data_IF_912607665681
#
_entry.id   IF_912607665681
#
_cell.length_a   1.000
_cell.length_b   1.000
_cell.length_c   1.000
_cell.angle_alpha   90.00
_cell.angle_beta   90.00
_cell.angle_gamma   90.00
#
_symmetry.space_group_name_H-M   'P 1'
#
loop_
_entity.id
_entity.type
_entity.pdbx_description
1 polymer ?
#
# COMPACT_ATOMS: atom_id res chain seq x y z
N UNK A 1 -11.32 -7.78 25.96
CA UNK A 1 -12.12 -7.36 24.23
C UNK A 1 -12.36 -8.57 23.57
N UNK A 2 -13.65 -8.41 22.62
CA UNK A 2 -13.76 -9.00 21.41
C UNK A 2 -13.26 -8.46 20.70
N UNK A 3 -12.87 -9.27 19.33
CA UNK A 3 -12.04 -8.62 18.24
C UNK A 3 -12.57 -9.31 16.75
N UNK A 4 -12.72 -8.74 15.86
CA UNK A 4 -13.59 -9.36 15.09
C UNK A 4 -12.77 -9.30 13.81
N UNK A 5 -12.64 -10.47 12.47
CA UNK A 5 -12.02 -10.40 11.28
C UNK A 5 -12.97 -11.19 10.65
N UNK A 6 -13.76 -9.96 9.81
CA UNK A 6 -14.44 -10.23 8.65
C UNK A 6 -13.24 -10.96 7.49
N UNK A 7 -13.99 -11.72 6.78
CA UNK A 7 -13.35 -11.79 5.27
C UNK A 7 -13.42 -10.68 4.96
N UNK A 8 -12.19 -10.35 3.89
CA UNK A 8 -12.27 -9.00 2.71
C UNK A 8 -13.02 -9.51 1.48
N UNK A 9 -14.01 -8.49 1.20
CA UNK A 9 -14.37 -8.26 0.25
C UNK A 9 -14.70 -7.76 -0.95
N UNK A 10 -13.64 -6.83 -1.04
CA UNK A 10 -13.20 -6.25 -2.16
C UNK A 10 -12.83 -6.95 -3.16
N UNK A 11 -12.68 -6.23 -4.41
CA UNK A 11 -12.52 -6.77 -5.76
C UNK A 11 -10.76 -7.63 -5.51
N UNK A 12 -10.39 -8.22 -5.81
CA UNK A 12 -9.09 -9.02 -5.72
C UNK A 12 -8.60 -8.57 -4.35
N UNK A 13 -9.03 -8.46 -3.23
CA UNK A 13 -8.20 -8.59 -1.99
C UNK A 13 -8.29 -10.04 -1.46
N UNK A 14 -7.22 -10.40 -1.26
CA UNK A 14 -7.34 -11.66 -0.45
C UNK A 14 -6.34 -11.75 0.74
N UNK A 15 -5.86 -10.76 1.38
CA UNK A 15 -5.43 -10.64 2.40
C UNK A 15 -6.20 -10.69 3.71
N UNK A 16 -5.86 -10.92 4.62
CA UNK A 16 -6.73 -11.12 5.71
C UNK A 16 -5.94 -9.78 6.91
N UNK A 17 -6.81 -9.21 7.89
CA UNK A 17 -6.69 -8.44 9.19
C UNK A 17 -5.79 -9.37 10.25
N UNK A 18 -6.04 -9.54 10.65
CA UNK A 18 -5.08 -10.68 11.29
C UNK A 18 -4.85 -12.37 11.19
N UNK A 19 -3.75 -12.54 11.09
CA UNK A 19 -3.07 -13.83 10.81
C UNK A 19 -3.18 -14.90 11.93
N UNK A 20 -3.11 -16.09 11.93
CA UNK A 20 -3.37 -16.93 13.36
C UNK A 20 -2.15 -16.54 13.94
N UNK A 21 -0.42 -16.41 14.03
CA UNK A 21 0.21 -16.00 14.52
C UNK A 21 -0.54 -14.82 15.59
N UNK A 22 -1.02 -13.62 14.90
CA UNK A 22 -1.42 -12.50 15.46
C UNK A 22 -2.98 -13.09 16.56
N UNK A 23 -3.76 -13.64 16.38
CA UNK A 23 -4.59 -14.25 16.66
C UNK A 23 -4.22 -14.80 18.41
N UNK A 24 -3.21 -15.67 18.00
CA UNK A 24 -2.22 -16.39 19.19
C UNK A 24 -1.94 -15.77 20.43
N UNK A 25 -1.19 -14.47 20.01
CA UNK A 25 -1.04 -13.75 20.53
C UNK A 25 -2.25 -12.67 21.47
N UNK A 26 -3.01 -12.51 20.46
CA UNK A 26 -4.32 -11.79 21.20
C UNK A 26 -5.25 -12.73 22.13
N UNK A 27 -5.54 -14.31 21.99
CA UNK A 27 -6.10 -15.41 22.58
C UNK A 27 -5.13 -15.00 24.17
N UNK A 28 -3.80 -15.80 23.99
CA UNK A 28 -2.57 -15.62 24.68
C UNK A 28 -2.50 -14.74 26.09
N UNK A 29 -3.44 -13.55 25.42
CA UNK A 29 -3.37 -12.12 26.63
C UNK A 29 -4.77 -12.70 27.12
N UNK A 30 -5.94 -13.17 26.76
CA UNK A 30 -7.33 -13.30 27.31
C UNK A 30 -7.78 -12.17 26.36
N UNK A 31 -7.73 -12.23 25.36
CA UNK A 31 -8.84 -11.23 24.45
C UNK A 31 -9.81 -12.90 23.27
N UNK A 32 -10.66 -12.49 22.91
CA UNK A 32 -11.46 -13.50 22.28
C UNK A 32 -11.25 -13.17 21.02
N UNK A 33 -11.08 -13.76 19.79
CA UNK A 33 -10.77 -13.51 18.41
C UNK A 33 -12.56 -14.02 17.48
N UNK A 34 -12.95 -13.46 16.90
CA UNK A 34 -13.89 -13.84 15.91
C UNK A 34 -13.16 -14.07 14.60
N UNK A 35 -13.25 -15.01 14.04
CA UNK A 35 -12.92 -14.98 12.73
C UNK A 35 -13.87 -15.31 11.63
N UNK A 36 -14.57 -14.54 10.36
CA UNK A 36 -15.09 -15.20 9.61
C UNK A 36 -14.34 -16.71 8.33
N UNK A 37 -15.08 -17.67 8.96
CA UNK A 37 -14.93 -18.87 7.75
C UNK A 37 -14.35 -18.22 6.38
N UNK A 38 -13.00 -19.19 6.37
CA UNK A 38 -11.99 -18.72 5.05
C UNK A 38 -11.65 -17.23 4.92
N UNK A 39 -11.59 -16.58 6.19
CA UNK A 39 -11.16 -15.25 5.81
C UNK A 39 -9.75 -15.22 5.51
N UNK A 40 -8.92 -16.13 6.19
CA UNK A 40 -7.76 -16.76 5.60
C UNK A 40 -7.10 -17.37 4.85
N UNK A 41 -8.03 -17.81 3.73
CA UNK A 41 -8.07 -18.35 2.91
C UNK A 41 -7.21 -18.15 1.60
N UNK A 42 -6.96 -16.96 1.71
CA UNK A 42 -6.05 -16.32 0.04
C UNK A 42 -4.66 -16.06 0.71
N UNK A 43 -4.25 -15.95 2.23
CA UNK A 43 -3.09 -16.54 2.28
C UNK A 43 -2.67 -18.15 3.00
N UNK A 44 -3.47 -18.71 2.42
CA UNK A 44 -3.34 -20.54 2.46
C UNK A 44 -3.47 -21.00 3.77
N UNK A 45 -4.11 -19.56 5.28
CA UNK A 45 -4.56 -20.12 6.44
C UNK A 45 -5.63 -20.55 6.77
N UNK A 46 -6.08 -21.98 6.64
CA UNK A 46 -7.34 -22.53 6.51
C UNK A 46 -8.15 -22.55 7.81
N UNK A 47 -9.24 -22.65 8.12
CA UNK A 47 -10.22 -22.48 9.48
C UNK A 47 -9.14 -23.51 10.41
N UNK A 48 -8.94 -24.37 10.71
CA UNK A 48 -8.38 -24.71 11.35
C UNK A 48 -6.81 -24.05 12.33
N UNK A 49 -5.99 -23.78 11.43
CA UNK A 49 -5.43 -22.67 11.73
C UNK A 49 -6.06 -21.62 12.94
N UNK A 50 -6.87 -21.03 12.22
CA UNK A 50 -7.20 -19.87 13.26
C UNK A 50 -8.35 -20.68 14.78
N UNK A 51 -8.40 -21.66 14.33
CA UNK A 51 -9.23 -22.44 15.75
C UNK A 51 -7.86 -22.88 16.37
N UNK A 52 -6.64 -23.72 16.06
CA UNK A 52 -5.50 -23.26 16.62
C UNK A 52 -4.88 -22.54 17.25
N UNK A 53 -5.01 -21.28 16.64
CA UNK A 53 -4.37 -19.88 17.79
C UNK A 53 -5.43 -19.26 18.22
N UNK A 54 -6.72 -20.31 18.84
CA UNK A 54 -7.69 -19.97 19.79
C UNK A 54 -8.62 -19.30 19.12
N UNK A 55 -9.29 -18.85 18.03
CA UNK A 55 -10.31 -17.81 17.87
C UNK A 55 -11.74 -18.72 17.52
N UNK A 56 -12.46 -18.63 17.66
CA UNK A 56 -14.11 -19.26 17.28
C UNK A 56 -14.68 -18.52 15.93
N UNK A 57 -14.74 -19.85 15.50
CA UNK A 57 -15.13 -19.22 13.90
C UNK A 57 -16.76 -19.05 13.56
N UNK A 58 -17.16 -17.56 12.96
CA UNK A 58 -18.27 -17.29 12.19
C UNK A 58 -18.71 -17.89 11.04
N UNK A 59 -19.88 -18.10 10.82
CA UNK A 59 -19.70 -18.56 9.13
C UNK A 59 -19.95 -16.82 8.25
N UNK A 60 -20.44 -15.91 8.85
CA UNK A 60 -20.56 -14.99 7.89
C UNK A 60 -19.91 -13.35 8.89
N UNK A 61 -19.76 -12.44 7.95
CA UNK A 61 -19.22 -11.22 8.24
C UNK A 61 -20.33 -10.49 9.03
N UNK A 62 -21.53 -10.88 8.68
CA UNK A 62 -22.83 -10.34 10.00
C UNK A 62 -22.75 -10.71 10.76
N UNK A 63 -22.03 -11.90 10.97
CA UNK A 63 -22.01 -12.29 13.24
C UNK A 63 -20.77 -11.70 13.29
N UNK A 64 -20.11 -11.35 12.89
CA UNK A 64 -18.34 -10.53 13.34
C UNK A 64 -19.34 -9.04 13.63
N UNK A 65 -19.57 -8.44 12.70
CA UNK A 65 -19.73 -6.91 12.76
C UNK A 65 -20.84 -6.97 14.36
N UNK A 66 -21.89 -8.01 14.10
CA UNK A 66 -22.80 -7.80 15.37
C UNK A 66 -22.58 -8.14 16.63
N UNK A 67 -21.31 -8.42 17.20
CA UNK A 67 -20.91 -8.81 17.92
C UNK A 67 -19.82 -8.53 18.57
N UNK A 68 -18.54 -8.03 17.56
CA UNK A 68 -17.09 -7.57 17.94
C UNK A 68 -16.99 -6.17 18.59
N UNK A 69 -16.60 -6.04 19.72
CA UNK A 69 -16.23 -4.36 20.01
C UNK A 69 -15.01 -4.01 19.37
N UNK A 70 -14.39 -4.48 18.59
CA UNK A 70 -13.07 -3.84 17.18
C UNK A 70 -12.83 -4.87 16.31
N UNK A 71 -13.42 -4.01 15.24
CA UNK A 71 -12.94 -4.89 13.76
C UNK A 71 -11.88 -4.25 13.03
N UNK A 72 -11.11 -5.98 12.74
CA UNK A 72 -9.53 -5.41 12.24
C UNK A 72 -9.96 -5.94 10.75
N UNK A 73 -9.65 -5.01 10.07
CA UNK A 73 -9.53 -5.26 8.60
C UNK A 73 -8.27 -5.04 7.91
N UNK A 74 -8.11 -5.44 6.51
CA UNK A 74 -6.96 -4.55 5.75
C UNK A 74 -7.74 -3.50 5.18
N UNK A 75 -8.78 -3.59 3.85
CA UNK A 75 -9.31 -2.75 3.48
C UNK A 75 -10.36 -1.90 4.33
N UNK A 76 -10.64 -0.64 2.81
CA UNK A 76 -11.58 0.04 3.66
C UNK A 76 -13.07 -0.67 3.60
N UNK A 77 -13.95 -0.38 4.38
CA UNK A 77 -15.16 -1.11 4.42
C UNK A 77 -16.21 -0.59 3.37
N UNK A 78 -16.78 -1.85 2.43
CA UNK A 78 -17.23 -1.59 1.40
C UNK A 78 -18.84 -0.86 2.22
N UNK A 79 -19.51 -0.61 1.23
CA UNK A 79 -21.34 -0.08 1.44
C UNK A 79 -22.12 -0.83 2.21
N UNK A 80 -21.85 -2.57 2.30
CA UNK A 80 -22.60 -3.41 2.65
C UNK A 80 -21.74 -3.44 3.97
N UNK A 81 -20.79 -3.71 4.52
CA UNK A 81 -20.18 -3.42 5.92
C UNK A 81 -20.53 -2.50 6.42
N UNK A 82 -19.93 -0.68 6.06
CA UNK A 82 -20.23 0.10 7.18
C UNK A 82 -21.40 0.27 7.55
N UNK A 83 -22.46 0.19 6.94
CA UNK A 83 -23.84 -0.22 7.62
C UNK A 83 -24.21 -1.07 8.84
N UNK A 84 -23.37 -1.72 8.94
CA UNK A 84 -23.40 -2.52 10.05
C UNK A 84 -22.59 -2.45 11.22
N UNK A 85 -21.65 -1.38 11.07
CA UNK A 85 -20.54 -0.73 12.23
C UNK A 85 -22.00 0.26 13.21
N UNK A 86 -21.68 0.05 14.43
CA UNK A 86 -22.04 0.90 15.78
C UNK A 86 -21.02 1.63 16.39
N UNK A 87 -21.70 3.06 17.17
CA UNK A 87 -21.34 4.01 17.87
C UNK A 87 -20.13 3.23 18.81
N UNK A 88 -20.49 1.72 19.46
CA UNK A 88 -19.56 1.10 20.47
C UNK A 88 -18.26 0.79 20.05
N UNK A 89 -18.13 0.29 18.65
CA UNK A 89 -17.37 -0.11 17.84
C UNK A 89 -16.10 0.46 17.37
N UNK A 90 -14.79 0.19 17.52
CA UNK A 90 -13.95 0.79 17.09
C UNK A 90 -13.78 -0.41 15.88
N UNK A 91 -13.75 0.74 14.62
CA UNK A 91 -13.15 0.16 13.49
C UNK A 91 -11.57 0.41 12.83
N UNK A 92 -11.23 -0.45 12.76
CA UNK A 92 -9.12 -0.48 12.44
C UNK A 92 -8.14 -1.13 11.23
N UNK A 93 -8.28 -0.17 10.29
CA UNK A 93 -8.03 -0.55 9.01
C UNK A 93 -7.59 0.29 8.06
N UNK A 94 -7.15 0.44 6.95
CA UNK A 94 -6.82 1.15 5.80
C UNK A 94 -8.40 1.96 5.48
N UNK A 95 -8.07 3.14 5.45
CA UNK A 95 -9.75 4.04 5.16
C UNK A 95 -9.54 4.76 4.06
N UNK A 96 -8.62 5.66 3.63
CA UNK A 96 -8.39 6.44 1.95
C UNK A 96 -9.90 7.59 2.18
N UNK A 97 -9.89 7.92 3.43
CA UNK A 97 -11.64 8.89 3.43
C UNK A 97 -11.37 9.98 2.64
N UNK A 98 -10.57 10.61 2.38
CA UNK A 98 -10.30 12.18 1.70
C UNK A 98 -10.95 11.81 -0.53
N UNK A 99 -10.59 10.20 -0.15
CA UNK A 99 -11.20 9.83 -1.56
C UNK A 99 -12.37 9.09 -2.06
N UNK A 100 -12.92 9.24 -0.84
CA UNK A 100 -14.20 8.31 -0.98
C UNK A 100 -14.89 9.14 0.38
N UNK A 101 -16.39 9.79 -0.14
CA UNK A 101 -17.48 11.13 0.49
C UNK A 101 -18.04 9.82 0.94
N UNK A 102 -18.38 8.81 0.05
CA UNK A 102 -19.71 8.22 0.31
C UNK A 102 -19.21 6.98 1.73
N UNK A 103 -18.38 6.76 1.95
CA UNK A 103 -17.21 5.98 2.65
C UNK A 103 -17.49 6.94 4.07
N UNK A 104 -17.17 8.09 3.76
CA UNK A 104 -16.68 9.16 5.24
C UNK A 104 -18.21 9.15 5.67
N UNK A 105 -19.27 9.16 4.69
CA UNK A 105 -20.54 9.83 5.58
C UNK A 105 -21.06 8.57 5.83
N UNK A 106 -20.81 7.19 5.46
CA UNK A 106 -21.26 6.20 6.20
C UNK A 106 -20.31 5.94 6.93
N UNK A 107 -19.55 6.07 7.06
CA UNK A 107 -18.65 6.14 8.92
C UNK A 107 -19.21 6.99 9.57
N UNK A 108 -19.49 8.16 9.31
CA UNK A 108 -19.74 8.87 10.31
C UNK A 108 -21.68 8.98 10.85
N UNK A 109 -22.61 8.26 9.78
CA UNK A 109 -23.81 7.88 10.48
C UNK A 109 -23.72 6.62 11.37
N UNK A 110 -22.71 5.61 11.05
CA UNK A 110 -22.71 4.64 11.87
C UNK A 110 -22.19 4.64 13.63
N UNK A 111 -21.48 5.87 13.57
CA UNK A 111 -20.94 6.80 14.32
C UNK A 111 -19.88 6.33 15.59
N UNK A 112 -18.87 4.88 14.66
CA UNK A 112 -17.92 4.15 14.97
C UNK A 112 -16.55 4.94 15.33
N UNK A 113 -16.10 4.53 15.81
CA UNK A 113 -14.26 5.06 16.21
C UNK A 113 -13.37 4.17 14.98
N UNK A 114 -13.90 5.16 13.99
CA UNK A 114 -12.66 4.83 13.27
C UNK A 114 -11.06 5.28 12.87
N UNK A 115 -10.09 4.02 13.05
CA UNK A 115 -8.55 4.45 13.46
C UNK A 115 -7.75 3.79 11.72
N UNK A 116 -7.26 4.83 11.00
CA UNK A 116 -7.19 4.50 9.71
C UNK A 116 -5.25 4.32 10.17
N UNK A 117 -5.10 3.30 9.39
CA UNK A 117 -3.73 2.49 9.22
C UNK A 117 -2.71 3.61 8.69
N UNK A 118 -3.36 4.10 7.81
CA UNK A 118 -2.31 5.60 6.91
C UNK A 118 -1.99 6.54 7.51
N UNK A 119 -2.86 6.62 8.50
CA UNK A 119 -2.22 8.27 9.27
C UNK A 119 -1.93 7.99 10.56
N UNK A 120 -1.45 6.94 10.95
CA UNK A 120 -0.63 6.83 12.45
C UNK A 120 0.88 6.69 12.04
N UNK A 121 1.89 8.18 12.87
CA UNK A 121 2.76 8.33 12.40
C UNK A 121 3.59 7.88 13.52
N UNK A 122 5.08 8.10 13.19
CA UNK A 122 5.96 7.70 14.50
C UNK A 122 7.10 8.70 14.66
N UNK A 123 7.83 8.45 15.75
CA UNK A 123 8.78 9.79 16.00
C UNK A 123 9.55 10.31 14.99
N UNK A 124 10.07 9.70 13.89
CA UNK A 124 10.79 10.08 12.74
C UNK A 124 9.91 10.99 11.79
N UNK A 125 8.59 11.26 11.59
CA UNK A 125 7.49 10.94 10.83
C UNK A 125 6.90 10.49 9.65
N UNK A 126 7.29 9.34 10.27
CA UNK A 126 7.15 8.13 9.26
C UNK A 126 5.30 7.63 9.30
N UNK A 127 5.15 6.95 8.70
CA UNK A 127 4.05 5.96 8.21
C UNK A 127 4.31 4.40 8.62
N UNK A 128 4.20 4.07 10.01
CA UNK A 128 5.01 2.92 9.95
C UNK A 128 3.89 1.36 9.47
N UNK A 129 2.58 2.14 9.69
CA UNK A 129 1.42 0.68 9.47
C UNK A 129 1.56 1.11 7.42
N UNK A 130 2.05 1.71 6.66
CA UNK A 130 2.18 2.28 5.03
C UNK A 130 3.22 1.53 4.94
N UNK A 131 4.37 1.64 5.53
CA UNK A 131 5.34 1.17 4.97
C UNK A 131 5.67 -0.24 5.20
N UNK A 132 4.61 -1.74 5.04
CA UNK A 132 5.12 -2.11 4.88
C UNK A 132 4.34 -2.61 3.17
N UNK A 133 3.18 -2.14 2.89
CA UNK A 133 3.00 -2.10 1.83
C UNK A 133 3.40 -1.46 0.74
N UNK A 134 4.28 -0.38 1.24
CA UNK A 134 5.24 0.27 0.17
C UNK A 134 6.06 -0.32 -0.18
N UNK A 135 6.83 -1.24 1.13
CA UNK A 135 8.04 -2.11 0.69
C UNK A 135 7.59 -3.01 -0.04
N UNK A 136 6.31 -3.94 0.02
CA UNK A 136 5.74 -4.70 -1.44
C UNK A 136 5.45 -4.08 -2.13
N UNK A 137 5.35 -2.68 -2.64
CA UNK A 137 4.89 -2.40 -3.88
C UNK A 137 6.44 -2.17 -4.69
N UNK A 138 7.08 -1.58 -3.69
CA UNK A 138 8.44 -1.34 -4.48
C UNK A 138 9.28 -2.21 -4.78
N UNK A 139 9.24 -3.67 -4.21
CA UNK A 139 9.57 -4.99 -4.67
C UNK A 139 8.78 -5.56 -5.65
N UNK A 140 7.86 -5.12 -5.75
CA UNK A 140 6.93 -5.93 -6.86
C UNK A 140 6.92 -4.99 -8.02
N UNK A 141 7.48 -3.85 -8.17
CA UNK A 141 7.65 -3.02 -9.46
C UNK A 141 7.97 -3.30 -10.30
N UNK A 142 9.67 -3.70 -9.80
CA UNK A 142 10.41 -4.26 -10.44
C UNK A 142 10.56 -5.81 -10.82
N UNK A 143 9.69 -6.35 -10.41
CA UNK A 143 9.29 -7.91 -10.78
C UNK A 143 8.20 -7.33 -12.03
N UNK A 144 7.54 -7.02 -12.00
CA UNK A 144 6.16 -6.22 -12.91
C UNK A 144 7.02 -5.89 -14.32
N UNK A 145 8.15 -4.60 -13.70
CA UNK A 145 8.90 -4.38 -14.65
C UNK A 145 9.70 -5.09 -15.75
N UNK A 146 10.24 -6.11 -14.79
CA UNK A 146 11.30 -7.07 -15.31
C UNK A 146 10.27 -8.12 -16.53
N UNK A 147 9.18 -8.54 -15.86
CA UNK A 147 8.36 -9.33 -16.48
C UNK A 147 7.75 -8.76 -17.84
N UNK A 148 7.48 -7.26 -17.91
CA UNK A 148 7.07 -6.58 -19.19
C UNK A 148 8.33 -5.90 -20.34
N UNK A 149 9.84 -6.25 -19.68
CA UNK A 149 10.54 -6.09 -20.58
C UNK A 149 10.95 -7.38 -21.27
N UNK A 150 10.05 -8.37 -21.40
CA UNK A 150 10.21 -9.52 -22.30
C UNK A 150 9.41 -9.15 -23.58
N UNK A 151 9.54 -9.78 -24.92
CA UNK A 151 8.64 -9.34 -26.23
C UNK A 151 7.80 -9.96 -25.93
N UNK A 152 7.16 -10.83 -25.69
CA UNK A 152 5.84 -11.44 -25.51
C UNK A 152 5.26 -10.79 -24.73
N UNK A 153 5.29 -9.86 -24.09
CA UNK A 153 4.89 -8.97 -23.05
C UNK A 153 4.62 -7.60 -23.64
N UNK A 154 4.81 -6.63 -24.94
CA UNK A 154 5.44 -6.07 -25.57
C UNK A 154 6.58 -4.98 -25.12
N UNK A 155 7.33 -5.45 -24.80
CA UNK A 155 8.56 -5.01 -23.96
C UNK A 155 9.93 -5.15 -25.24
N UNK A 156 11.17 -4.53 -25.21
CA UNK A 156 11.82 -4.72 -26.40
C UNK A 156 12.95 -6.26 -26.00
N UNK A 157 12.55 -6.75 -24.99
CA UNK A 157 13.08 -8.52 -25.67
C UNK A 157 14.69 -7.68 -24.35
N UNK A 158 14.51 -7.22 -23.40
CA UNK A 158 15.34 -7.41 -22.52
C UNK A 158 15.34 -8.20 -21.53
N UNK A 159 16.33 -8.82 -20.98
CA UNK A 159 16.27 -9.56 -19.79
C UNK A 159 17.21 -9.02 -18.42
N UNK A 160 16.84 -8.28 -17.58
CA UNK A 160 16.96 -7.41 -16.81
C UNK A 160 18.59 -7.20 -16.04
N UNK A 161 19.15 -8.44 -15.89
CA UNK A 161 20.51 -9.08 -15.37
C UNK A 161 21.42 -9.22 -16.36
N UNK A 162 20.96 -8.94 -17.92
CA UNK A 162 21.64 -9.41 -18.71
C UNK A 162 22.46 -10.23 -18.62
N UNK A 163 23.08 -11.29 -19.66
CA UNK A 163 23.72 -12.22 -19.07
C UNK A 163 25.37 -12.07 -20.11
N UNK A 164 26.82 -13.32 -19.47
CA UNK A 164 27.91 -12.54 -19.69
C UNK A 164 28.29 -12.50 -21.35
N UNK A 165 28.65 -10.99 -21.61
CA UNK A 165 28.59 -10.30 -22.63
C UNK A 165 27.56 -9.10 -23.37
N UNK A 166 26.44 -9.50 -22.39
CA UNK A 166 25.25 -8.42 -22.65
C UNK A 166 25.34 -7.08 -21.78
N UNK A 167 25.13 -6.21 -21.78
CA UNK A 167 24.40 -5.31 -20.93
C UNK A 167 23.34 -5.39 -20.17
N UNK A 168 23.75 -5.01 -18.59
CA UNK A 168 21.98 -5.21 -18.17
C UNK A 168 21.04 -3.83 -18.50
N UNK A 169 19.88 -4.45 -17.67
CA UNK A 169 18.77 -3.04 -18.09
C UNK A 169 18.95 -2.16 -17.35
N UNK A 170 18.87 -0.95 -17.69
CA UNK A 170 18.84 0.80 -17.05
C UNK A 170 17.73 0.86 -16.58
N UNK A 171 17.41 1.04 -15.13
CA UNK A 171 16.53 0.84 -14.12
C UNK A 171 16.64 2.47 -13.43
N UNK A 172 15.32 3.07 -13.89
CA UNK A 172 15.68 4.59 -13.09
C UNK A 172 14.22 4.19 -12.25
N UNK A 173 14.74 4.97 -10.87
CA UNK A 173 13.73 4.89 -9.45
C UNK A 173 13.06 6.43 -9.43
N UNK A 174 12.07 6.73 -9.58
CA UNK A 174 11.94 8.45 -9.90
C UNK A 174 10.91 8.63 -8.09
N UNK A 175 11.89 9.12 -6.79
CA UNK A 175 11.58 9.18 -5.68
C UNK A 175 12.27 7.92 -4.78
N UNK A 176 12.76 8.34 -3.60
CA UNK A 176 13.53 7.48 -3.00
C UNK A 176 13.10 7.67 -1.56
N UNK A 177 11.84 7.39 -1.48
CA UNK A 177 11.08 7.25 -0.80
C UNK A 177 10.83 5.47 -0.10
N UNK A 178 10.43 4.90 0.77
CA UNK A 178 9.76 3.47 0.65
C UNK A 178 9.64 2.96 -0.33
N UNK A 179 8.99 3.02 -1.25
CA UNK A 179 8.82 2.47 -2.51
C UNK A 179 10.25 2.70 -3.19
N UNK A 180 10.64 3.46 -3.32
CA UNK A 180 11.58 3.69 -4.36
C UNK A 180 12.98 2.81 -3.94
N UNK A 181 13.17 2.91 -2.36
CA UNK A 181 14.36 2.22 -1.60
C UNK A 181 14.67 0.67 -2.05
N UNK A 182 12.93 0.48 -1.99
CA UNK A 182 12.59 -1.05 -2.06
C UNK A 182 13.13 -1.72 -3.25
N UNK A 183 12.27 -1.03 -4.54
CA UNK A 183 12.67 -1.09 -5.75
C UNK A 183 13.93 -0.74 -5.93
N UNK A 184 14.89 -0.28 -5.25
CA UNK A 184 16.51 -0.45 -6.10
C UNK A 184 17.44 -1.28 -5.20
N UNK A 185 17.15 -2.16 -4.38
CA UNK A 185 16.82 -3.06 -3.77
C UNK A 185 16.84 -4.20 -4.62
N UNK A 186 15.34 -3.95 -5.39
CA UNK A 186 14.94 -5.37 -5.68
C UNK A 186 15.85 -5.47 -7.17
N UNK A 187 15.92 -4.29 -8.05
CA UNK A 187 16.74 -4.12 -9.04
C UNK A 187 18.03 -4.38 -8.72
N UNK A 188 19.23 -3.79 -8.02
CA UNK A 188 20.37 -4.27 -7.78
C UNK A 188 20.26 -5.88 -7.61
N UNK A 189 19.44 -6.48 -6.96
CA UNK A 189 19.27 -8.15 -6.58
C UNK A 189 19.01 -8.11 -8.05
N UNK A 190 17.94 -8.21 -8.71
CA UNK A 190 18.35 -8.96 -10.10
C UNK A 190 19.40 -8.59 -11.04
N UNK A 191 20.84 -7.41 -10.58
CA UNK A 191 21.73 -7.36 -11.57
C UNK A 191 21.33 -6.36 -12.39
N UNK A 192 20.62 -5.44 -12.28
CA UNK A 192 19.83 -4.03 -12.99
C UNK A 192 21.44 -2.74 -13.07
N UNK A 193 21.60 -1.78 -13.84
CA UNK A 193 22.31 -0.23 -13.63
C UNK A 193 21.05 0.30 -13.12
N UNK A 194 21.07 0.92 -11.61
CA UNK A 194 20.07 1.77 -11.04
C UNK A 194 20.54 3.24 -10.88
N UNK A 195 19.82 4.13 -11.44
CA UNK A 195 19.68 5.69 -11.13
C UNK A 195 18.44 5.57 -10.17
N UNK A 196 18.64 6.23 -8.49
CA UNK A 196 17.45 6.71 -8.17
C UNK A 196 17.68 8.25 -8.07
N UNK A 197 16.01 8.99 -8.58
CA UNK A 197 16.35 10.05 -8.18
C UNK A 197 15.23 10.81 -7.28
N UNK A 198 15.70 11.59 -6.09
CA UNK A 198 14.86 12.73 -5.46
C UNK A 198 15.11 13.73 -5.02
N UNK A 199 14.13 15.10 -4.97
CA UNK A 199 14.53 16.09 -4.50
C UNK A 199 15.20 16.20 -3.52
N UNK A 200 15.31 15.92 -2.41
CA UNK A 200 15.63 15.71 -1.33
C UNK A 200 17.38 15.03 -1.04
N UNK A 201 18.37 16.30 -1.28
CA UNK A 201 20.00 16.14 -0.91
C UNK A 201 19.86 15.01 0.17
N UNK A 202 19.33 15.26 1.52
CA UNK A 202 19.53 14.67 2.97
C UNK A 202 18.96 13.19 2.79
N UNK A 203 18.04 13.31 1.53
CA UNK A 203 17.77 11.31 1.09
C UNK A 203 18.56 11.15 0.18
N UNK A 204 19.29 11.45 -0.47
CA UNK A 204 20.15 10.95 -1.63
C UNK A 204 21.49 10.64 -0.75
N UNK A 205 21.99 11.44 0.40
CA UNK A 205 23.04 10.92 1.46
C UNK A 205 22.61 9.72 1.72
N UNK A 206 21.05 9.64 2.23
CA UNK A 206 21.02 8.49 2.89
C UNK A 206 21.58 7.15 2.20
N UNK A 207 20.34 7.37 0.74
CA UNK A 207 20.90 6.20 -0.40
C UNK A 207 21.65 5.95 -0.63
N UNK A 208 22.90 7.04 -0.79
CA UNK A 208 24.12 6.93 -1.32
C UNK A 208 25.06 6.02 0.77
N UNK A 209 24.87 6.18 1.34
CA UNK A 209 25.47 5.83 2.41
C UNK A 209 25.28 3.95 2.68
N UNK A 210 23.38 3.88 2.03
CA UNK A 210 22.62 2.48 2.26
C UNK A 210 23.54 1.73 0.85
N UNK A 211 23.62 2.25 -0.22
CA UNK A 211 23.80 1.04 -1.30
C UNK A 211 25.48 1.51 -2.11
N UNK A 212 25.90 2.58 -1.91
CA UNK A 212 27.46 3.10 -1.97
C UNK A 212 27.50 2.84 -3.31
N UNK A 213 28.12 2.37 -4.31
CA UNK A 213 28.59 2.58 -5.47
C UNK A 213 27.49 1.16 -6.51
N UNK A 214 26.22 0.78 -5.71
CA UNK A 214 25.50 -0.25 -6.17
C UNK A 214 24.23 0.71 -7.04
N UNK A 215 23.96 1.88 -7.11
CA UNK A 215 23.32 2.70 -7.19
C UNK A 215 23.97 4.46 -8.05
N UNK A 216 23.32 5.03 -8.83
CA UNK A 216 23.49 6.57 -9.31
C UNK A 216 22.92 6.96 -8.45
N UNK A 217 23.16 8.15 -7.31
CA UNK A 217 22.15 9.30 -7.12
C UNK A 217 21.94 10.39 -7.90
N UNK A 218 20.83 10.87 -8.22
CA UNK A 218 20.61 12.17 -9.11
C UNK A 218 19.45 13.06 -8.93
N UNK A 219 19.68 14.20 -8.59
CA UNK A 219 19.17 15.44 -8.24
C UNK A 219 17.43 15.60 -8.98
N UNK A 220 16.32 15.28 -8.66
CA UNK A 220 15.34 14.88 -9.31
C UNK A 220 14.54 16.28 -9.57
N UNK A 221 15.40 16.77 -11.05
CA UNK A 221 14.29 17.93 -11.76
C UNK A 221 14.13 17.95 -12.83
N UNK A 222 13.37 17.95 -13.64
CA UNK A 222 12.84 17.79 -15.09
C UNK A 222 13.67 17.47 -16.00
N UNK A 223 14.82 18.41 -16.27
CA UNK A 223 15.78 17.94 -17.34
C UNK A 223 16.50 16.84 -16.61
N UNK A 224 17.10 16.58 -15.95
CA UNK A 224 17.41 15.50 -15.52
C UNK A 224 16.82 14.43 -15.36
N UNK A 225 15.43 14.20 -15.10
CA UNK A 225 14.29 12.92 -15.33
C UNK A 225 13.88 12.91 -16.75
N UNK A 226 14.64 13.46 -17.68
CA UNK A 226 14.31 13.85 -19.19
C UNK A 226 15.77 13.07 -19.60
N UNK A 227 16.51 13.34 -18.90
CA UNK A 227 18.22 13.04 -19.44
C UNK A 227 18.28 11.51 -19.32
N UNK A 228 17.92 11.12 -17.99
CA UNK A 228 17.81 9.58 -17.66
C UNK A 228 17.24 8.25 -17.87
N UNK A 229 15.78 9.10 -18.49
CA UNK A 229 14.89 8.35 -18.47
C UNK A 229 14.60 7.99 -19.97
N UNK A 230 15.44 8.63 -21.20
CA UNK A 230 15.40 8.66 -21.98
C UNK A 230 16.49 7.34 -23.00
N UNK A 231 17.31 7.29 -22.05
CA UNK A 231 17.92 5.32 -22.00
C UNK A 231 17.59 4.71 -20.77
N UNK A 232 16.61 4.84 -20.29
CA UNK A 232 15.91 3.85 -19.36
C UNK A 232 15.45 2.56 -19.87
N UNK A 233 15.45 1.79 -20.05
CA UNK A 233 14.76 0.66 -20.04
C UNK A 233 13.49 0.17 -19.04
N UNK A 234 13.45 0.62 -17.96
CA UNK A 234 12.42 0.23 -17.15
C UNK A 234 12.78 1.91 -16.32
N UNK A 235 11.08 2.53 -15.95
CA UNK A 235 11.33 3.31 -15.38
C UNK A 235 10.17 3.22 -13.94
N UNK A 236 10.40 3.53 -12.51
CA UNK A 236 9.49 3.11 -11.46
C UNK A 236 9.33 4.70 -10.89
N UNK A 237 7.84 4.73 -10.89
CA UNK A 237 7.30 6.33 -10.25
C UNK A 237 6.76 6.02 -8.95
N UNK A 238 7.61 6.13 -8.38
CA UNK A 238 7.52 5.99 -6.47
C UNK A 238 7.70 7.51 -5.52
N UNK A 239 6.82 8.16 -6.39
CA UNK A 239 6.75 9.91 -5.35
C UNK A 239 5.22 9.32 -5.10
N UNK A 240 5.29 9.85 -3.76
CA UNK A 240 4.13 10.02 -3.02
C UNK A 240 4.17 10.91 -2.03
N UNK A 241 3.14 12.03 -2.37
CA UNK A 241 2.95 12.96 -1.68
C UNK A 241 1.56 12.77 -0.73
N UNK A 242 1.95 12.92 0.76
CA UNK A 242 0.81 12.34 1.84
C UNK A 242 -0.61 13.49 1.79
N UNK A 243 -1.69 12.99 1.08
CA UNK A 243 -2.51 13.59 1.25
C UNK A 243 -3.26 14.30 0.09
N UNK A 244 -2.22 14.61 -0.89
CA UNK A 244 -1.96 15.13 -2.09
C UNK A 244 -1.99 14.24 -3.50
N UNK A 245 -2.40 14.60 -4.91
CA UNK A 245 -2.33 14.04 -5.90
C UNK A 245 -0.61 13.59 -6.12
N UNK A 246 -0.47 12.71 -7.19
CA UNK A 246 1.11 12.78 -7.37
C UNK A 246 1.74 13.58 -8.49
N UNK A 247 2.72 14.19 -8.48
CA UNK A 247 3.10 15.37 -9.48
C UNK A 247 3.26 14.48 -10.82
N UNK A 248 2.94 15.11 -12.17
CA UNK A 248 3.43 14.70 -13.54
C UNK A 248 4.55 14.68 -13.68
N UNK A 249 5.54 13.87 -13.68
CA UNK A 249 6.91 14.03 -13.61
C UNK A 249 7.12 13.56 -15.21
N UNK A 250 6.70 12.72 -16.14
CA UNK A 250 7.16 12.67 -17.21
C UNK A 250 5.88 12.96 -18.24
N UNK A 251 5.71 13.71 -18.97
CA UNK A 251 4.75 14.28 -20.27
C UNK A 251 4.68 13.42 -21.16
N UNK A 252 3.59 13.33 -21.94
CA UNK A 252 3.02 12.56 -23.18
C UNK A 252 4.19 12.66 -24.05
N UNK A 253 4.57 14.46 -24.42
CA UNK A 253 5.73 14.34 -25.83
C UNK A 253 7.01 13.36 -25.60
N UNK A 254 6.96 13.45 -23.98
CA UNK A 254 9.11 12.92 -23.77
C UNK A 254 8.35 11.20 -24.10
N UNK A 255 7.36 10.68 -23.68
CA UNK A 255 7.19 9.46 -24.01
C UNK A 255 7.75 9.06 -25.75
N UNK A 256 7.85 9.78 -26.35
CA UNK A 256 8.38 9.11 -27.64
C UNK A 256 9.96 9.42 -28.05
N UNK A 257 10.07 9.42 -26.60
CA UNK A 257 11.71 10.47 -27.25
C UNK A 257 12.37 9.10 -25.62
N UNK A 258 11.92 8.07 -25.31
CA UNK A 258 12.14 7.18 -24.51
C UNK A 258 12.48 5.81 -25.53
N UNK A 259 13.01 4.87 -25.05
CA UNK A 259 13.46 2.88 -25.93
C UNK A 259 11.79 2.83 -26.23
N UNK A 260 11.63 2.88 -27.37
CA UNK A 260 10.55 1.72 -27.92
C UNK A 260 10.00 -0.02 -27.08
N UNK A 261 9.63 -0.31 -26.41
CA UNK A 261 9.43 -1.20 -25.68
C UNK A 261 9.91 -1.43 -24.08
N UNK A 262 10.18 0.36 -23.98
CA UNK A 262 10.37 0.49 -22.52
C UNK A 262 9.55 0.29 -21.07
N UNK A 263 9.73 -0.35 -20.64
CA UNK A 263 8.39 -0.11 -19.30
C UNK A 263 8.70 0.69 -18.48
N UNK A 264 7.24 1.25 -18.17
CA UNK A 264 6.69 2.27 -16.90
C UNK A 264 5.62 1.29 -15.72
N UNK A 265 6.49 1.46 -14.38
CA UNK A 265 5.56 1.26 -13.70
C UNK A 265 5.25 2.77 -12.50
N UNK A 266 4.09 2.93 -12.59
CA UNK A 266 3.52 3.46 -11.87
C UNK A 266 3.11 3.03 -10.26
N UNK A 267 4.07 3.18 -9.65
CA UNK A 267 3.37 2.71 -8.13
C UNK A 267 2.72 3.72 -7.72
N UNK A 268 2.43 5.16 -7.95
CA UNK A 268 1.73 5.96 -7.16
C UNK A 268 0.35 6.31 -8.50
N UNK A 269 -0.04 4.85 -8.45
CA UNK A 269 -1.44 5.13 -9.35
C UNK A 269 -2.88 5.17 -8.86
N UNK A 270 -2.56 4.90 -6.94
CA UNK A 270 -3.66 5.44 -6.21
C UNK A 270 -3.83 6.57 -5.84
N UNK A 271 -3.14 7.26 -6.07
CA UNK A 271 -2.85 8.62 -5.63
C UNK A 271 -3.03 9.48 -7.20
N UNK A 272 -3.43 8.76 -8.48
CA UNK A 272 -3.72 9.33 -9.87
C UNK A 272 -2.45 9.49 -10.78
N UNK A 273 -1.38 8.57 -9.94
CA UNK A 273 -0.50 8.37 -11.14
C UNK A 273 0.82 9.59 -11.10
N UNK A 274 1.78 9.57 -10.75
CA UNK A 274 3.22 10.51 -11.16
C UNK A 274 3.65 10.42 -13.14
N UNK A 275 2.87 9.94 -13.79
CA UNK A 275 3.04 10.27 -15.57
C UNK A 275 1.59 11.00 -16.16
N UNK A 276 2.10 11.73 -17.17
CA UNK A 276 0.47 12.03 -17.87
C UNK A 276 -0.09 11.00 -18.25
N UNK A 277 0.44 9.79 -18.92
CA UNK A 277 -0.55 8.49 -19.20
C UNK A 277 -0.94 7.46 -18.62
N UNK A 278 -0.60 7.82 -17.21
CA UNK A 278 -0.82 6.95 -16.30
C UNK A 278 -2.63 6.96 -16.10
N UNK A 279 -3.08 5.52 -16.49
CA UNK A 279 -4.27 5.61 -15.48
C UNK A 279 -4.10 3.94 -15.01
N UNK A 280 -5.51 4.20 -13.84
CA UNK A 280 -4.91 2.83 -13.29
C UNK A 280 -5.58 1.39 -13.90
N UNK A 281 -4.69 0.45 -13.78
CA UNK A 281 -5.46 -1.18 -14.46
C UNK A 281 -5.41 -2.03 -13.49
N UNK A 282 -6.00 -3.44 -13.85
CA UNK A 282 -6.55 -4.33 -12.76
C UNK A 282 -5.20 -5.36 -12.82
N UNK A 283 -5.58 -6.11 -11.86
CA UNK A 283 -4.63 -7.70 -12.20
C UNK A 283 -4.64 -8.27 -13.27
N UNK A 284 -5.84 -8.60 -14.01
CA UNK A 284 -6.34 -9.13 -14.56
C UNK A 284 -5.87 -8.12 -16.57
N UNK A 285 -6.28 -7.35 -16.47
CA UNK A 285 -5.58 -6.93 -17.78
C UNK A 285 -4.47 -5.41 -16.67
N UNK A 286 -3.07 -5.51 -16.74
CA UNK A 286 -2.11 -5.38 -15.97
C UNK A 286 -1.51 -3.82 -16.84
N UNK A 287 -1.39 -4.11 -18.07
CA UNK A 287 -0.65 -3.24 -18.96
C UNK A 287 -1.28 -2.82 -20.45
N UNK A 288 -0.85 -1.14 -20.96
CA UNK A 288 -1.25 -0.98 -22.05
C UNK A 288 0.08 -0.23 -22.09
N UNK A 289 -0.23 -0.02 -23.83
CA UNK A 289 0.91 0.36 -24.40
C UNK A 289 0.44 2.05 -24.89
N UNK A 290 0.98 2.83 -24.55
CA UNK A 290 1.25 4.14 -25.54
C UNK A 290 2.89 5.11 -25.85
N UNK A 291 2.28 5.17 -27.09
CA UNK A 291 3.53 5.53 -28.54
C UNK A 291 4.61 4.95 -27.48
N UNK A 292 4.47 3.68 -27.80
CA UNK A 292 5.87 2.51 -28.04
C UNK A 292 6.11 2.03 -26.20
N UNK A 293 5.86 2.96 -25.68
CA UNK A 293 5.88 2.87 -24.32
C UNK A 293 5.30 1.94 -23.19
N UNK A 294 5.47 0.77 -22.48
CA UNK A 294 4.73 -0.62 -21.64
C UNK A 294 4.19 0.23 -20.36
N UNK A 295 3.30 0.76 -20.05
CA UNK A 295 2.54 0.89 -18.65
C UNK A 295 2.02 -0.25 -17.94
N UNK A 296 2.52 -0.12 -16.76
CA UNK A 296 2.10 -1.30 -15.81
C UNK A 296 1.70 0.06 -14.72
N UNK A 297 0.52 -0.07 -14.20
CA UNK A 297 -0.63 0.64 -13.49
C UNK A 297 -1.53 0.06 -12.52
N UNK A 298 -1.06 -1.16 -11.86
CA UNK A 298 -2.42 -2.24 -11.49
C UNK A 298 -2.40 -1.03 -9.74
N UNK A 299 -3.45 -0.78 -9.76
CA UNK A 299 -3.94 -0.22 -8.50
C UNK A 299 -3.91 -1.28 -7.06
N UNK A 300 -3.28 -1.44 -6.41
CA UNK A 300 -3.46 -2.23 -5.13
C UNK A 300 -2.29 -3.15 -5.83
N UNK A 301 -1.14 -3.21 -5.74
CA UNK A 301 0.00 -4.05 -6.28
C UNK A 301 0.01 -5.16 -4.66
N UNK A 302 0.37 -4.79 -3.51
CA UNK A 302 0.24 -5.70 -2.47
C UNK A 302 -0.67 -6.62 -2.50
N UNK A 303 -1.90 -6.58 -2.75
CA UNK A 303 -2.89 -7.60 -3.11
C UNK A 303 -2.53 -8.97 -3.99
N UNK A 304 -1.66 -8.68 -4.53
CA UNK A 304 -1.27 -9.91 -5.78
C UNK A 304 -0.81 -10.96 -5.01
N UNK A 305 0.33 -10.33 -3.65
CA UNK A 305 0.90 -11.44 -2.80
C UNK A 305 0.50 -11.52 -1.15
N UNK A 306 -0.61 -11.52 -1.17
CA UNK A 306 -1.71 -11.87 0.09
C UNK A 306 -0.67 -12.22 1.30
N UNK A 307 0.14 -13.36 0.83
CA UNK A 307 0.40 -13.78 2.37
C UNK A 307 1.68 -12.98 2.78
N UNK A 308 2.45 -12.32 1.83
CA UNK A 308 3.69 -11.71 2.12
C UNK A 308 2.93 -10.47 2.83
N UNK A 309 2.23 -9.80 2.41
CA UNK A 309 1.56 -8.62 2.55
C UNK A 309 0.89 -8.53 3.79
N UNK A 310 0.02 -9.58 4.27
CA UNK A 310 -0.64 -10.03 5.48
C UNK A 310 0.51 -9.94 6.63
N UNK A 311 1.57 -10.85 6.92
CA UNK A 311 2.53 -11.15 7.39
C UNK A 311 3.27 -9.84 7.93
N UNK A 312 3.51 -9.40 6.73
CA UNK A 312 4.38 -7.82 6.69
C UNK A 312 3.13 -6.69 7.55
N UNK A 313 1.77 -6.55 7.28
CA UNK A 313 1.05 -5.73 7.56
C UNK A 313 1.02 -6.23 9.31
N UNK A 314 0.61 -7.27 9.46
CA UNK A 314 0.45 -7.72 11.23
C UNK A 314 1.59 -7.35 11.79
N UNK A 315 2.85 -7.27 11.03
CA UNK A 315 3.90 -7.49 12.06
C UNK A 315 4.07 -6.02 12.44
N UNK A 316 3.60 -5.39 12.06
CA UNK A 316 2.91 -3.41 11.84
C UNK A 316 1.75 -3.32 12.60
N UNK A 317 1.17 -3.46 12.32
CA UNK A 317 -0.54 -3.63 13.20
C UNK A 317 -0.28 -4.43 14.42
N UNK A 318 -0.27 -5.38 14.83
CA UNK A 318 -0.52 -5.87 16.13
C UNK A 318 -0.18 -5.47 17.43
N UNK A 319 1.47 -4.72 17.23
CA UNK A 319 1.29 -3.96 18.82
C UNK A 319 0.28 -2.63 19.19
N UNK A 320 -0.50 -2.01 17.93
CA UNK A 320 -1.63 -1.63 18.35
C UNK A 320 -2.81 -2.03 18.45
N UNK A 321 -2.98 -2.96 17.42
CA UNK A 321 -4.26 -3.86 18.11
C UNK A 321 -4.12 -4.57 19.76
N UNK A 322 -3.18 -4.30 19.92
CA UNK A 322 -3.00 -5.53 21.25
C UNK A 322 -3.36 -4.11 22.28
N UNK A 323 -2.73 -2.99 22.07
CA UNK A 323 -3.48 -1.81 22.47
C UNK A 323 -4.22 -1.18 22.72
N UNK A 324 -5.00 -1.50 21.72
CA UNK A 324 -6.51 -0.96 21.79
C UNK A 324 -7.04 -1.70 22.23
N UNK A 325 -6.81 -3.48 22.06
CA UNK A 325 -7.59 -4.83 22.57
C UNK A 325 -7.82 -4.46 23.99
N UNK A 326 -6.72 -3.94 24.83
CA UNK A 326 -6.05 -3.69 26.19
C UNK A 326 -6.88 -2.55 26.93
N UNK A 327 -6.78 -1.48 25.58
CA UNK A 327 -7.15 -0.23 26.24
C UNK A 327 -8.96 0.25 25.94
N UNK A 328 -9.20 0.04 24.67
CA UNK A 328 -9.92 0.91 24.13
C UNK A 328 -9.89 1.29 23.11
N UNK A 329 -10.45 2.64 23.16
CA UNK A 329 -10.06 3.81 22.76
C UNK A 329 -9.13 5.06 23.49
N UNK A 330 -8.98 4.58 25.01
CA UNK A 330 -8.12 5.26 25.47
C UNK A 330 -6.94 4.60 25.55
N UNK A 331 -6.63 4.16 24.41
CA UNK A 331 -5.18 3.69 23.50
C UNK A 331 -4.50 5.13 23.03
N UNK A 332 -5.71 5.89 22.75
CA UNK A 332 -5.85 7.04 21.92
C UNK A 332 -5.06 8.40 22.73
N UNK A 333 -5.34 7.92 24.13
CA UNK A 333 -4.37 9.24 25.17
C UNK A 333 -3.24 8.83 25.50
N UNK A 334 -3.12 7.24 25.37
CA UNK A 334 -1.50 7.15 25.61
C UNK A 334 -0.83 7.38 24.57
N UNK A 335 -1.00 6.90 23.17
CA UNK A 335 -0.10 6.84 22.23
C UNK A 335 -0.78 8.07 21.07
N UNK A 336 0.43 9.38 21.07
CA UNK A 336 -0.03 10.31 20.29
C UNK A 336 0.29 9.93 18.60
N UNK A 337 0.98 9.22 18.63
CA UNK A 337 1.54 9.00 17.11
C UNK A 337 -0.29 7.23 16.86
N UNK A 338 -0.97 6.72 17.54
CA UNK A 338 -1.84 6.26 17.45
C UNK A 338 -2.91 6.99 17.18
N UNK A 339 -3.18 7.73 17.87
CA UNK A 339 -4.29 9.15 18.14
C UNK A 339 -4.11 9.58 16.87
N UNK A 340 -2.93 9.92 16.12
CA UNK A 340 -3.16 10.60 14.88
C UNK A 340 -4.00 9.93 13.92
N UNK A 341 -3.86 8.38 14.00
CA UNK A 341 -4.99 7.32 13.18
C UNK A 341 -6.56 7.87 13.74
N UNK A 342 -6.77 8.14 14.26
CA UNK A 342 -8.17 8.68 14.41
C UNK A 342 -8.68 9.55 13.00
N UNK A 343 -9.94 9.08 12.63
CA UNK A 343 -10.11 9.66 11.26
C UNK A 343 -11.67 9.73 11.84
N UNK A 344 -12.42 9.50 12.20
CA UNK A 344 -13.81 9.38 12.81
C UNK A 344 -13.98 9.12 14.02
N UNK A 345 -14.88 9.77 14.69
CA UNK A 345 -15.65 9.57 16.26
C UNK A 345 -17.14 9.98 16.54
N UNK A 346 -18.00 8.92 16.93
CA UNK A 346 -18.98 10.02 17.29
C UNK A 346 -19.55 10.73 16.13
N UNK A 347 -19.90 10.33 14.95
CA UNK A 347 -20.45 10.77 13.82
C UNK A 347 -19.44 12.35 13.08
N UNK A 348 -18.01 12.52 13.64
CA UNK A 348 -17.88 13.51 13.60
C UNK A 348 -16.27 12.99 13.00
N UNK A 349 -16.16 13.84 12.08
CA UNK A 349 -14.35 13.55 11.14
C UNK A 349 -13.73 14.62 11.68
N UNK A 350 -12.50 13.89 12.32
CA UNK A 350 -11.46 14.24 12.98
C UNK A 350 -10.08 14.52 12.60
N UNK A 351 -9.74 13.96 11.06
CA UNK A 351 -8.82 14.14 10.53
C UNK A 351 -8.60 15.75 9.40
N UNK A 352 -7.96 16.34 9.64
CA UNK A 352 -8.21 17.32 8.89
C UNK A 352 -7.95 17.39 7.46
N UNK A 353 -7.33 16.63 6.84
CA UNK A 353 -7.62 16.30 4.69
C UNK A 353 -8.48 15.66 4.66
N UNK A 354 -9.19 15.03 5.13
CA UNK A 354 -10.35 14.79 5.32
C UNK A 354 -11.52 15.73 5.18
N UNK A 355 -11.38 16.42 6.42
CA UNK A 355 -12.38 17.76 6.17
C UNK A 355 -12.03 18.24 5.19
N UNK A 356 -11.24 18.77 4.68
CA UNK A 356 -10.86 19.56 3.86
C UNK A 356 -11.31 18.95 2.32
N UNK A 357 -11.01 17.72 2.21
CA UNK A 357 -11.97 17.26 1.21
C UNK A 357 -13.52 17.52 1.26
N UNK A 358 -13.83 17.15 2.20
CA UNK A 358 -15.36 17.67 2.52
C UNK A 358 -15.76 18.55 2.11
N UNK A 359 -15.20 19.73 2.67
CA UNK A 359 -15.34 21.28 2.16
C UNK A 359 -15.03 21.71 0.73
N UNK A 360 -13.89 20.49 -0.33
CA UNK A 360 -13.95 20.94 -1.37
C UNK A 360 -14.86 19.99 -2.01
N UNK A 361 -15.99 19.03 -1.80
CA UNK A 361 -16.98 18.35 -2.36
C UNK A 361 -18.16 19.12 -2.76
N UNK A 362 -18.16 20.45 -1.53
CA UNK A 362 -19.10 20.85 -1.06
C UNK A 362 -19.38 22.35 -1.33
N UNK A 363 -18.01 22.34 -2.39
CA UNK A 363 -17.94 24.15 -2.86
C UNK A 363 -18.67 24.13 -4.46
#
# INVERSE_FOLDING_TARGET
>A
MLIGVPKEIKVRESRVGLVPNSVAELTGRGHSVLVETGAGAGIGAGDDAYRAAGAELVASAADVFAKAEMIVKVKEPQPNEWVQLSADQILFTYLHLAADMAQTRGLMESGCTAIAYETITDDAGGLPLLAPMSEVAGRLSVIEGAANLKANAGGRGLLISGVPGTSPAEVVVIGGGVVGTNAAKMAIGLGARVTVLDRSVPRLRQLDDIFGNAITTRYSSRAIIEEVCRDADLVIGAVLIPGASAPKLISRDFLSSMKPGSVIVDVAIDQGGCFETSHATTHDDPTYIVDGVVHYCVANMPGSVPLTSSEALNNATLPHVLALAEHGVAALDRDPHLANGLNVRGGEVTFDAVLEAMQAEAA
#
